data_IF_174472374886
#
_entry.id   IF_174472374886
#
_cell.length_a   1.000
_cell.length_b   1.000
_cell.length_c   1.000
_cell.angle_alpha   90.00
_cell.angle_beta   90.00
_cell.angle_gamma   90.00
#
_symmetry.space_group_name_H-M   'P 1'
#
loop_
_entity.id
_entity.type
_entity.pdbx_description
1 polymer ?
#
# COMPACT_ATOMS: atom_id res chain seq x y z
N UNK A 1 2.33 -17.91 18.08
CA UNK A 1 3.46 -17.25 17.37
C UNK A 1 4.12 -16.28 18.12
N UNK A 2 4.79 -15.93 19.23
CA UNK A 2 5.35 -14.58 20.41
C UNK A 2 5.97 -13.82 18.96
N UNK A 3 6.30 -12.82 19.40
CA UNK A 3 7.11 -11.84 18.56
C UNK A 3 8.48 -11.74 17.53
N UNK A 4 9.21 -12.99 19.00
CA UNK A 4 10.38 -13.33 18.24
C UNK A 4 10.23 -13.89 17.04
N UNK A 5 9.68 -15.05 17.16
CA UNK A 5 8.99 -16.26 15.92
C UNK A 5 8.16 -15.55 14.86
N UNK A 6 7.63 -14.75 15.07
CA UNK A 6 7.20 -14.12 14.07
C UNK A 6 7.69 -12.58 13.32
N UNK A 7 9.04 -12.27 13.77
CA UNK A 7 10.18 -11.48 13.44
C UNK A 7 10.96 -11.94 12.72
N UNK A 8 11.18 -13.26 13.13
CA UNK A 8 12.38 -14.70 12.24
C UNK A 8 11.21 -15.22 11.13
N UNK A 9 10.29 -15.38 11.25
CA UNK A 9 9.57 -15.31 9.67
C UNK A 9 9.92 -14.47 8.57
N UNK A 10 9.07 -13.36 9.58
CA UNK A 10 9.76 -12.17 8.28
C UNK A 10 10.85 -11.62 8.23
N UNK A 11 12.35 -11.80 8.51
CA UNK A 11 13.35 -11.59 8.24
C UNK A 11 13.57 -12.79 6.92
N UNK A 12 13.31 -14.04 7.21
CA UNK A 12 13.28 -14.83 6.33
C UNK A 12 12.51 -14.29 4.74
N UNK A 13 11.29 -13.44 4.68
CA UNK A 13 10.76 -12.98 4.21
C UNK A 13 11.82 -12.15 3.42
N UNK A 14 12.07 -11.12 4.42
CA UNK A 14 12.65 -9.82 3.86
C UNK A 14 13.79 -10.20 2.50
N UNK A 15 14.19 -11.41 2.67
CA UNK A 15 15.74 -11.73 2.49
C UNK A 15 15.61 -12.43 1.38
N UNK A 16 14.16 -13.60 1.02
CA UNK A 16 13.55 -13.64 -0.39
C UNK A 16 13.27 -12.39 -0.92
N UNK A 17 12.67 -11.43 -0.72
CA UNK A 17 12.34 -10.29 -1.32
C UNK A 17 13.61 -9.64 -2.28
N UNK A 18 14.79 -9.48 -1.11
CA UNK A 18 16.08 -8.88 -1.51
C UNK A 18 17.02 -9.17 -2.72
N UNK A 19 16.70 -10.93 -2.65
CA UNK A 19 16.88 -12.04 -3.60
C UNK A 19 16.43 -11.70 -5.32
N UNK A 20 14.86 -11.73 -5.42
CA UNK A 20 14.59 -11.82 -6.42
C UNK A 20 14.14 -9.88 -6.91
N UNK A 21 14.62 -8.89 -5.89
CA UNK A 21 13.80 -7.64 -6.48
C UNK A 21 14.77 -7.17 -6.39
N UNK A 22 14.17 -5.83 -7.67
CA UNK A 22 15.73 -5.21 -8.16
C UNK A 22 15.78 -3.92 -7.32
N UNK A 23 15.05 -3.70 -6.42
CA UNK A 23 15.15 -2.51 -5.29
C UNK A 23 14.51 -3.29 -3.77
N UNK A 24 16.52 -3.58 -3.40
CA UNK A 24 16.09 -4.21 -2.62
C UNK A 24 15.91 -3.27 -1.02
N UNK A 25 15.10 -3.65 0.34
CA UNK A 25 15.02 -3.18 1.33
C UNK A 25 15.43 -3.63 2.41
N UNK A 26 16.23 -2.98 2.75
CA UNK A 26 16.84 -3.07 4.60
C UNK A 26 16.58 -2.64 5.87
N UNK A 27 15.21 -3.36 5.93
CA UNK A 27 14.22 -3.15 7.44
C UNK A 27 14.68 -3.99 8.36
N UNK A 28 14.58 -2.46 9.63
CA UNK A 28 14.86 -3.35 10.44
C UNK A 28 13.95 -4.09 11.25
N UNK A 29 12.98 -5.15 11.52
CA UNK A 29 12.53 -5.74 12.06
C UNK A 29 11.81 -5.80 13.44
N UNK A 30 12.10 -4.54 14.14
CA UNK A 30 11.72 -4.76 15.55
C UNK A 30 10.01 -4.71 15.96
N UNK A 31 9.55 -4.45 17.27
CA UNK A 31 8.17 -4.52 17.58
C UNK A 31 7.13 -3.61 16.63
N UNK A 32 7.82 -2.53 16.40
CA UNK A 32 6.72 -1.44 15.57
C UNK A 32 6.53 -1.59 14.23
N UNK A 33 7.45 -2.44 13.33
CA UNK A 33 7.49 -2.90 11.96
C UNK A 33 7.11 -4.04 11.98
N UNK A 34 6.80 -5.26 12.55
CA UNK A 34 5.87 -6.58 13.09
C UNK A 34 4.59 -6.27 13.53
N UNK A 35 4.75 -4.95 13.96
CA UNK A 35 2.79 -4.71 14.48
C UNK A 35 2.08 -4.22 13.40
N UNK A 36 2.97 -3.07 12.82
CA UNK A 36 2.54 -2.60 11.38
C UNK A 36 2.29 -3.75 10.22
N UNK A 37 3.20 -4.34 10.00
CA UNK A 37 3.38 -5.15 8.59
C UNK A 37 2.13 -6.61 9.13
N UNK A 38 1.55 -6.99 10.10
CA UNK A 38 0.98 -7.39 10.84
C UNK A 38 -0.95 -6.94 10.37
N UNK A 39 -0.87 -5.30 10.51
CA UNK A 39 -2.13 -4.68 10.48
C UNK A 39 -2.51 -4.99 8.99
N UNK A 40 -0.94 -4.45 8.51
CA UNK A 40 -1.26 -4.22 6.96
C UNK A 40 -1.73 -5.98 6.16
N UNK A 41 -1.25 -6.91 6.62
CA UNK A 41 -1.22 -8.19 6.16
C UNK A 41 -2.57 -8.76 6.38
N UNK A 42 -3.38 -8.06 7.81
CA UNK A 42 -4.37 -8.72 8.43
C UNK A 42 -5.40 -7.76 6.73
N UNK A 43 -5.30 -6.64 6.61
CA UNK A 43 -6.24 -5.76 5.80
C UNK A 43 -6.30 -6.29 4.06
N UNK A 44 -5.02 -7.07 3.86
CA UNK A 44 -5.19 -7.76 2.73
C UNK A 44 -5.76 -9.24 2.47
N UNK A 45 -5.82 -9.56 3.89
CA UNK A 45 -6.58 -10.72 4.11
C UNK A 45 -8.09 -10.75 3.98
N UNK A 46 -8.60 -9.38 4.27
CA UNK A 46 -9.96 -9.05 4.26
C UNK A 46 -10.48 -9.30 3.21
N UNK A 47 -11.69 -9.71 2.85
CA UNK A 47 -12.20 -9.04 1.28
C UNK A 47 -12.77 -7.98 1.50
N UNK A 48 -12.76 -6.89 0.07
CA UNK A 48 -13.36 -5.93 0.22
C UNK A 48 -12.70 -4.61 0.92
N UNK A 49 -11.12 -5.29 1.38
CA UNK A 49 -10.45 -4.08 2.59
C UNK A 49 -9.44 -3.49 1.89
N UNK A 50 -9.30 -2.08 2.46
CA UNK A 50 -8.76 -1.10 2.16
C UNK A 50 -8.09 -0.30 3.42
N UNK A 51 -6.20 0.06 3.09
CA UNK A 51 -5.57 0.87 4.26
C UNK A 51 -5.52 2.32 3.95
N UNK A 52 -5.54 2.86 4.62
CA UNK A 52 -4.74 4.52 5.16
C UNK A 52 -3.81 4.38 6.30
N UNK A 53 -2.41 4.38 5.70
CA UNK A 53 -1.43 4.69 6.31
C UNK A 53 -0.99 5.65 6.24
N UNK A 54 -1.49 5.94 8.04
CA UNK A 54 -1.27 8.41 8.11
C UNK A 54 0.00 7.85 9.22
N UNK A 55 1.56 8.49 8.29
CA UNK A 55 2.43 9.61 8.91
C UNK A 55 3.23 10.22 8.61
N UNK A 56 4.24 10.47 9.14
CA UNK A 56 5.12 11.28 8.72
C UNK A 56 6.60 10.56 7.28
N UNK A 57 6.81 11.30 6.87
CA UNK A 57 8.37 10.94 6.08
C UNK A 57 8.79 10.02 6.57
N UNK A 58 9.68 9.30 5.90
CA UNK A 58 10.44 8.17 6.26
C UNK A 58 9.63 7.00 7.46
N UNK A 59 8.55 7.27 8.35
CA UNK A 59 8.07 6.05 8.93
C UNK A 59 8.15 5.05 8.48
N UNK A 60 7.89 4.69 7.36
CA UNK A 60 8.14 3.29 6.24
C UNK A 60 6.90 2.68 6.03
N UNK A 61 6.16 3.47 5.97
CA UNK A 61 4.41 3.03 5.52
C UNK A 61 4.51 2.40 4.19
N UNK A 62 5.44 2.81 3.17
CA UNK A 62 5.41 2.31 1.78
C UNK A 62 6.71 1.23 1.77
N UNK A 63 7.44 1.13 2.51
CA UNK A 63 8.61 -0.39 2.79
C UNK A 63 7.65 -1.25 3.60
N UNK A 64 6.92 -1.04 4.45
CA UNK A 64 5.78 -2.17 4.97
C UNK A 64 5.12 -2.44 4.39
N UNK A 65 4.28 -2.12 3.83
CA UNK A 65 3.38 -2.11 2.84
C UNK A 65 3.54 -3.47 1.32
N UNK A 66 5.15 -2.77 1.11
CA UNK A 66 5.99 -3.33 -0.03
C UNK A 66 5.71 -5.20 0.39
N UNK A 67 6.77 -5.25 1.86
CA UNK A 67 7.25 -6.28 3.05
C UNK A 67 5.50 -7.15 2.72
N UNK A 68 4.28 -6.42 3.45
CA UNK A 68 3.25 -7.37 3.49
C UNK A 68 2.63 -7.96 2.25
N UNK A 69 2.90 -7.10 1.04
CA UNK A 69 1.95 -7.58 -0.38
C UNK A 69 2.91 -8.60 -0.72
N UNK A 70 4.47 -8.67 -0.73
CA UNK A 70 5.09 -9.85 -0.74
C UNK A 70 4.69 -11.27 -0.12
N UNK A 71 4.88 -10.91 0.95
CA UNK A 71 4.58 -12.11 2.27
C UNK A 71 3.19 -12.88 1.81
N UNK A 72 2.31 -12.05 1.41
CA UNK A 72 0.85 -12.42 1.39
C UNK A 72 0.67 -12.78 -0.21
N UNK A 73 2.11 -13.15 -0.82
CA UNK A 73 1.97 -13.51 -2.66
C UNK A 73 1.04 -12.75 -3.93
N UNK A 74 1.01 -11.11 -3.33
CA UNK A 74 0.10 -10.12 -4.16
C UNK A 74 1.00 -9.18 -4.76
N UNK A 75 0.53 -8.98 -6.07
CA UNK A 75 1.05 -8.25 -7.01
C UNK A 75 0.52 -6.69 -6.42
N UNK A 76 2.17 -5.82 -5.87
CA UNK A 76 2.14 -4.60 -5.74
C UNK A 76 2.12 -3.93 -7.18
N UNK A 77 1.38 -3.08 -7.58
CA UNK A 77 1.56 -1.73 -8.32
C UNK A 77 1.46 -0.70 -7.84
N UNK A 78 3.20 -0.04 -7.94
CA UNK A 78 2.83 1.50 -7.51
C UNK A 78 3.27 2.51 -8.65
N UNK A 79 2.29 3.51 -8.87
CA UNK A 79 3.07 4.46 -10.52
C UNK A 79 3.79 5.56 -9.68
N UNK A 80 4.45 5.73 -11.01
CA UNK A 80 5.72 6.31 -11.19
C UNK A 80 5.20 7.88 -11.82
N UNK A 81 5.71 8.99 -10.97
CA UNK A 81 5.00 9.84 -11.74
C UNK A 81 6.50 10.85 -12.19
N UNK A 82 6.32 11.06 -13.85
CA UNK A 82 6.94 11.86 -14.34
C UNK A 82 6.65 13.53 -14.36
N UNK A 83 7.53 14.28 -14.31
CA UNK A 83 7.31 16.03 -14.39
C UNK A 83 5.98 16.14 -15.68
N UNK A 84 5.59 15.22 -16.57
CA UNK A 84 4.98 15.48 -17.74
C UNK A 84 3.78 14.73 -17.02
N UNK A 85 3.56 14.42 -16.27
CA UNK A 85 2.34 13.23 -15.66
C UNK A 85 1.26 13.57 -15.16
N UNK A 86 0.16 13.61 -16.13
CA UNK A 86 -1.16 14.31 -15.93
C UNK A 86 -2.03 13.25 -16.06
N UNK A 87 -3.62 14.00 -16.41
CA UNK A 87 -5.01 13.14 -15.46
C UNK A 87 -4.96 12.15 -16.81
N UNK A 88 -4.45 12.04 -18.07
CA UNK A 88 -4.79 10.59 -19.12
C UNK A 88 -3.96 9.77 -18.83
N UNK A 89 -2.60 10.18 -18.00
CA UNK A 89 -1.50 8.75 -18.00
C UNK A 89 -2.03 8.56 -16.32
N UNK A 90 -2.65 9.09 -16.14
CA UNK A 90 -3.38 8.70 -14.27
C UNK A 90 -4.62 7.66 -14.98
N UNK A 91 -5.13 7.75 -15.58
CA UNK A 91 -6.59 7.30 -16.33
C UNK A 91 -6.18 5.92 -16.99
N UNK A 92 -5.39 5.90 -17.41
CA UNK A 92 -4.39 4.90 -18.32
C UNK A 92 -3.89 3.63 -17.06
N UNK A 93 -2.91 4.29 -15.98
CA UNK A 93 -2.80 3.52 -14.97
C UNK A 93 -3.67 3.20 -14.61
N UNK A 94 -4.94 3.63 -14.07
CA UNK A 94 -5.76 2.96 -13.37
C UNK A 94 -6.33 2.19 -14.29
N UNK A 95 -6.55 1.82 -15.25
CA UNK A 95 -7.08 0.99 -16.00
C UNK A 95 -6.49 -0.14 -16.04
N UNK A 96 -5.31 0.12 -16.09
CA UNK A 96 -4.09 -0.95 -15.89
C UNK A 96 -3.98 -1.71 -14.87
N UNK A 97 -4.30 -1.41 -13.55
CA UNK A 97 -4.70 -1.63 -12.05
C UNK A 97 -6.03 -2.56 -11.72
N UNK A 98 -7.33 -1.79 -12.69
CA UNK A 98 -8.59 -2.40 -12.44
C UNK A 98 -8.44 -3.53 -13.47
N UNK A 99 -7.89 -4.02 -14.59
CA UNK A 99 -7.86 -4.99 -15.37
C UNK A 99 -7.23 -5.78 -15.04
N UNK A 100 -5.74 -5.62 -14.09
CA UNK A 100 -5.10 -6.52 -13.80
C UNK A 100 -5.66 -7.26 -12.71
N UNK A 101 -6.42 -7.03 -11.75
CA UNK A 101 -7.50 -7.35 -10.54
C UNK A 101 -8.42 -7.77 -11.06
N UNK A 102 -9.45 -7.03 -12.00
CA UNK A 102 -10.69 -7.70 -12.58
C UNK A 102 -10.46 -9.36 -13.08
N UNK A 103 -9.90 -8.30 -14.66
CA UNK A 103 -9.51 -9.61 -16.00
C UNK A 103 -8.96 -10.56 -15.17
N UNK A 104 -7.68 -10.24 -15.17
CA UNK A 104 -6.72 -11.45 -14.83
C UNK A 104 -7.17 -11.86 -13.52
N UNK A 105 -7.73 -12.01 -12.78
CA UNK A 105 -8.32 -12.03 -11.38
C UNK A 105 -7.15 -11.92 -10.20
N UNK A 106 -5.81 -11.50 -10.14
CA UNK A 106 -4.70 -11.66 -9.54
C UNK A 106 -5.07 -10.49 -8.45
N UNK A 107 -4.66 -11.10 -7.02
CA UNK A 107 -4.37 -10.87 -6.15
C UNK A 107 -3.62 -8.92 -5.95
N UNK A 108 -4.33 -7.94 -6.01
CA UNK A 108 -3.46 -6.78 -6.66
C UNK A 108 -3.51 -5.55 -5.47
N UNK A 109 -2.48 -4.87 -4.83
CA UNK A 109 -2.49 -3.98 -3.78
C UNK A 109 -1.56 -2.66 -5.28
N UNK A 110 -2.44 -1.91 -5.11
CA UNK A 110 -2.48 -0.59 -5.23
C UNK A 110 -1.51 0.42 -4.12
N UNK A 111 -0.52 0.63 -4.55
CA UNK A 111 0.22 1.32 -3.32
C UNK A 111 0.53 2.83 -4.09
N UNK A 112 -0.63 4.14 -3.65
CA UNK A 112 -0.66 5.33 -3.54
C UNK A 112 -0.41 6.21 -2.53
N UNK A 113 0.76 6.88 -2.69
CA UNK A 113 1.02 7.82 -1.53
C UNK A 113 1.27 9.26 -1.91
N UNK A 114 1.23 10.23 -0.86
CA UNK A 114 0.49 11.80 -1.24
C UNK A 114 1.45 12.49 -1.86
N UNK A 115 2.84 12.20 -1.90
CA UNK A 115 3.74 12.98 -2.57
C UNK A 115 3.76 12.43 -4.05
N UNK A 116 2.61 11.97 -4.63
CA UNK A 116 2.31 11.14 -5.59
C UNK A 116 0.97 12.36 -6.20
N UNK A 117 0.45 12.71 -5.31
CA UNK A 117 -0.80 13.76 -5.55
C UNK A 117 -0.61 14.75 -6.63
N UNK A 118 -0.38 14.94 -7.63
CA UNK A 118 -0.36 16.41 -8.18
C UNK A 118 -1.66 16.74 -8.91
N UNK A 119 -2.80 16.36 -8.34
CA UNK A 119 -4.63 16.71 -9.25
C UNK A 119 -4.96 16.25 -7.77
N UNK A 120 -6.13 16.93 -7.76
CA UNK A 120 -6.98 15.88 -6.46
C UNK A 120 -8.16 15.60 -7.23
N UNK A 121 -7.97 15.24 -8.53
CA UNK A 121 -9.33 14.68 -9.31
C UNK A 121 -8.49 12.91 -9.32
N UNK A 122 -6.72 12.69 -8.33
CA UNK A 122 -6.23 11.32 -8.59
C UNK A 122 -7.19 10.76 -7.45
N UNK A 123 -7.33 11.53 -6.46
CA UNK A 123 -7.88 11.47 -5.19
C UNK A 123 -9.62 11.31 -5.30
N UNK A 124 -10.42 11.95 -6.26
CA UNK A 124 -11.18 11.87 -6.59
C UNK A 124 -11.40 10.07 -7.14
N UNK A 125 -11.20 9.91 -8.20
CA UNK A 125 -10.99 8.68 -9.18
C UNK A 125 -10.88 7.06 -8.00
N UNK A 126 -9.99 7.66 -7.02
CA UNK A 126 -9.36 6.54 -5.92
C UNK A 126 -10.76 6.16 -4.90
N UNK A 127 -11.43 7.22 -4.67
CA UNK A 127 -12.61 7.46 -3.60
C UNK A 127 -13.60 6.88 -4.53
N UNK A 128 -13.63 7.12 -5.67
CA UNK A 128 -14.64 6.07 -6.15
C UNK A 128 -14.46 4.77 -6.68
N UNK A 129 -12.92 4.25 -6.56
CA UNK A 129 -12.93 2.95 -6.50
C UNK A 129 -13.13 1.95 -5.12
N UNK A 130 -12.48 2.99 -4.05
CA UNK A 130 -13.49 2.85 -2.90
C UNK A 130 -14.61 2.24 -2.32
N UNK A 131 -15.65 3.00 -3.14
CA UNK A 131 -17.37 2.87 -2.66
C UNK A 131 -16.88 1.66 -4.12
N UNK A 132 -17.18 2.22 -5.50
CA UNK A 132 -17.96 1.05 -5.80
C UNK A 132 -17.15 0.34 -6.97
N UNK A 133 -15.72 -0.18 -6.70
CA UNK A 133 -14.83 -0.32 -7.53
C UNK A 133 -14.76 -0.22 -8.99
N UNK A 134 -14.99 1.15 -9.60
CA UNK A 134 -14.82 1.29 -10.62
C UNK A 134 -14.84 3.11 -10.77
N UNK A 135 -14.12 3.47 -12.08
CA UNK A 135 -13.81 4.85 -12.36
C UNK A 135 -14.80 5.59 -13.30
N UNK A 136 -16.36 6.05 -13.33
CA UNK A 136 -16.80 6.01 -14.20
C UNK A 136 -16.51 6.53 -15.66
N UNK A 137 -16.63 6.53 -16.70
CA UNK A 137 -16.34 7.16 -18.08
C UNK A 137 -14.50 6.66 -18.39
N UNK A 138 -14.30 5.85 -17.62
CA UNK A 138 -12.84 5.39 -17.77
C UNK A 138 -12.46 4.67 -19.43
N UNK A 139 -13.50 3.70 -19.33
CA UNK A 139 -13.10 2.68 -20.58
C UNK A 139 -13.42 2.82 -21.85
N UNK A 140 -13.11 3.35 -22.75
CA UNK A 140 -13.54 3.88 -24.42
C UNK A 140 -14.89 2.48 -24.61
N UNK A 141 -15.55 2.66 -25.66
CA UNK A 141 -16.50 1.33 -26.28
C UNK A 141 -15.51 0.18 -26.45
N UNK A 142 -14.98 0.07 -27.18
CA UNK A 142 -13.61 -1.04 -27.65
C UNK A 142 -13.18 -1.83 -26.34
N UNK A 143 -12.33 -1.08 -25.16
CA UNK A 143 -12.27 -1.29 -24.47
C UNK A 143 -13.16 -2.09 -23.19
N UNK A 144 -14.06 -1.84 -23.24
CA UNK A 144 -15.84 -2.21 -22.08
C UNK A 144 -16.06 -3.29 -22.93
N UNK A 145 -15.62 -3.84 -24.46
CA UNK A 145 -16.14 -5.14 -25.53
C UNK A 145 -15.10 -5.92 -24.70
N UNK A 146 -13.94 -5.87 -25.22
CA UNK A 146 -12.71 -6.92 -24.32
C UNK A 146 -13.20 -7.28 -23.16
N UNK A 147 -13.49 -6.37 -22.04
CA UNK A 147 -13.62 -6.59 -20.83
C UNK A 147 -14.94 -8.10 -20.54
N UNK A 148 -15.95 -7.32 -21.26
CA UNK A 148 -17.09 -8.23 -21.14
C UNK A 148 -16.69 -9.78 -21.97
N UNK A 149 -16.18 -9.33 -22.95
CA UNK A 149 -15.36 -10.97 -23.89
C UNK A 149 -14.61 -11.71 -22.64
N UNK A 150 -14.19 -11.12 -21.92
CA UNK A 150 -13.46 -11.83 -20.90
C UNK A 150 -13.91 -12.45 -19.94
N UNK A 151 -14.99 -11.15 -19.27
CA UNK A 151 -16.00 -11.88 -18.06
C UNK A 151 -16.93 -13.04 -18.38
N UNK A 152 -17.40 -13.16 -19.91
CA UNK A 152 -18.12 -13.79 -20.58
C UNK A 152 -17.23 -15.19 -20.33
N UNK A 153 -15.88 -15.55 -20.73
CA UNK A 153 -15.08 -16.43 -20.66
C UNK A 153 -14.83 -17.03 -19.06
N UNK A 154 -14.33 -16.20 -18.27
CA UNK A 154 -14.20 -16.41 -16.65
C UNK A 154 -15.64 -16.99 -16.60
N UNK A 155 -17.15 -16.59 -16.74
CA UNK A 155 -18.19 -17.21 -16.29
C UNK A 155 -18.76 -18.58 -16.86
N UNK A 156 -18.27 -19.09 -18.13
CA UNK A 156 -18.40 -19.77 -18.89
C UNK A 156 -17.46 -20.94 -17.89
N UNK A 157 -15.96 -20.39 -17.87
CA UNK A 157 -15.14 -21.77 -16.65
C UNK A 157 -15.65 -21.94 -15.53
N UNK A 158 -16.61 -20.96 -14.76
CA UNK A 158 -16.97 -21.32 -13.45
C UNK A 158 -18.44 -21.67 -13.40
N UNK A 159 -18.47 -22.60 -14.70
CA UNK A 159 -20.18 -23.63 -14.88
C UNK A 159 -20.82 -22.67 -14.65
N UNK A 160 -21.28 -21.10 -14.23
CA UNK A 160 -22.47 -20.29 -13.70
C UNK A 160 -22.62 -19.94 -15.04
N UNK A 161 -24.06 -20.52 -15.78
CA UNK A 161 -24.94 -19.84 -16.96
C UNK A 161 -25.71 -18.89 -15.98
N UNK A 162 -25.30 -17.98 -15.87
CA UNK A 162 -26.01 -16.67 -15.80
C UNK A 162 -26.04 -16.11 -16.68
N UNK A 163 -26.95 -14.75 -17.17
CA UNK A 163 -27.31 -14.03 -17.54
C UNK A 163 -26.12 -13.24 -18.59
N UNK A 164 -25.67 -13.28 -19.66
CA UNK A 164 -25.19 -12.77 -20.23
C UNK A 164 -24.85 -10.95 -21.05
N UNK A 165 -25.98 -10.75 -20.31
CA UNK A 165 -26.24 -9.25 -20.57
C UNK A 165 -25.08 -8.41 -20.21
N UNK A 166 -24.55 -7.45 -20.97
CA UNK A 166 -23.46 -6.46 -20.74
C UNK A 166 -23.65 -6.18 -19.58
N UNK A 167 -24.76 -5.58 -19.07
CA UNK A 167 -24.87 -5.34 -17.36
C UNK A 167 -24.19 -6.20 -16.35
N UNK A 168 -24.69 -7.39 -16.68
CA UNK A 168 -24.62 -8.69 -15.79
C UNK A 168 -22.96 -8.65 -15.94
N UNK A 169 -22.14 -9.25 -16.79
CA UNK A 169 -21.12 -9.23 -17.23
C UNK A 169 -20.40 -8.45 -16.84
N UNK A 170 -20.27 -6.88 -16.88
CA UNK A 170 -19.45 -5.35 -16.15
C UNK A 170 -19.79 -5.68 -14.70
N UNK A 171 -20.85 -6.32 -14.13
CA UNK A 171 -20.84 -6.16 -12.46
C UNK A 171 -20.00 -7.45 -11.68
N UNK A 172 -20.00 -8.44 -12.52
CA UNK A 172 -18.98 -9.53 -12.28
C UNK A 172 -17.64 -8.71 -12.57
N UNK A 173 -17.13 -8.30 -13.63
CA UNK A 173 -15.98 -7.27 -13.27
C UNK A 173 -15.65 -6.49 -12.23
N UNK A 174 -16.81 -5.61 -12.26
CA UNK A 174 -16.32 -5.10 -10.93
C UNK A 174 -16.21 -5.82 -9.44
N UNK A 175 -17.43 -7.02 -9.00
CA UNK A 175 -17.19 -7.57 -8.31
C UNK A 175 -15.84 -8.16 -7.80
N UNK A 176 -15.18 -8.72 -8.91
CA UNK A 176 -13.97 -8.75 -9.24
C UNK A 176 -12.41 -8.08 -8.77
N UNK A 177 -12.59 -7.01 -9.55
CA UNK A 177 -12.11 -5.85 -8.88
C UNK A 177 -12.59 -5.41 -7.03
N UNK A 178 -13.55 -5.76 -6.81
CA UNK A 178 -13.58 -5.23 -5.32
C UNK A 178 -13.07 -6.41 -4.57
N UNK A 179 -12.93 -7.91 -5.14
CA UNK A 179 -12.41 -8.37 -4.16
C UNK A 179 -11.16 -9.05 -4.31
N UNK A 180 -10.71 -8.09 -5.64
CA UNK A 180 -8.91 -9.25 -5.78
C UNK A 180 -8.34 -7.26 -5.44
N UNK A 181 -8.83 -6.26 -5.41
CA UNK A 181 -8.18 -5.24 -5.67
C UNK A 181 -8.00 -4.58 -3.86
N UNK A 182 -6.77 -4.16 -3.37
CA UNK A 182 -6.20 -3.41 -2.27
C UNK A 182 -5.84 -2.61 -2.23
N UNK A 183 -6.36 -1.29 -1.88
CA UNK A 183 -6.12 0.02 -2.36
C UNK A 183 -5.28 0.51 -0.77
N UNK A 184 -3.74 0.89 -0.99
CA UNK A 184 -3.10 1.32 0.34
C UNK A 184 -2.78 2.37 -0.09
N UNK A 185 -3.37 3.89 1.08
CA UNK A 185 -2.85 4.77 0.99
C UNK A 185 -2.17 5.09 1.72
N UNK A 186 -0.16 6.09 1.04
CA UNK A 186 0.31 6.41 2.37
C UNK A 186 -0.07 8.08 2.63
N UNK A 187 -0.54 8.35 3.29
CA UNK A 187 -0.92 9.79 3.49
C UNK A 187 0.25 10.31 4.84
N UNK A 188 0.81 11.80 4.73
CA UNK A 188 1.20 12.34 5.51
C UNK A 188 -0.47 13.16 6.50
N UNK A 189 -0.16 13.70 7.51
CA UNK A 189 -0.92 14.40 8.36
C UNK A 189 -0.54 15.39 8.34
N UNK A 190 0.78 16.10 8.03
CA UNK A 190 1.03 17.37 8.51
C UNK A 190 0.54 18.29 7.07
N UNK A 191 0.22 19.39 7.76
CA UNK A 191 -0.70 20.66 6.79
C UNK A 191 -1.95 20.13 6.77
N UNK A 192 -2.56 21.21 6.12
CA UNK A 192 -3.89 21.01 6.05
C UNK A 192 -4.64 20.27 4.33
N UNK A 193 -3.68 19.90 3.59
CA UNK A 193 -4.39 19.02 2.58
C UNK A 193 -4.82 17.56 2.91
N UNK A 194 -4.19 17.11 4.16
CA UNK A 194 -4.76 15.77 4.89
C UNK A 194 -6.14 15.87 4.85
N UNK A 195 -6.39 16.98 5.75
CA UNK A 195 -7.37 17.31 6.34
C UNK A 195 -8.22 17.65 5.59
N UNK A 196 -8.06 18.43 4.56
CA UNK A 196 -8.69 18.93 3.28
C UNK A 196 -9.40 17.78 2.30
N UNK A 197 -8.98 16.50 2.23
CA UNK A 197 -8.93 15.44 1.37
C UNK A 197 -10.25 14.41 1.99
N UNK A 198 -9.92 14.55 3.79
CA UNK A 198 -10.40 13.61 4.38
C UNK A 198 -12.08 14.03 4.27
N UNK A 199 -12.55 15.79 4.39
CA UNK A 199 -13.43 15.84 4.21
C UNK A 199 -14.13 15.62 3.07
N UNK A 200 -13.56 16.27 1.96
CA UNK A 200 -13.81 16.17 0.67
C UNK A 200 -14.06 14.60 0.04
N UNK A 201 -13.29 13.63 0.73
CA UNK A 201 -13.16 12.31 0.50
C UNK A 201 -13.54 10.86 1.48
N UNK A 202 -14.92 11.34 1.61
CA UNK A 202 -15.25 10.45 2.94
C UNK A 202 -14.91 8.95 2.74
N UNK A 203 -14.88 8.49 1.51
CA UNK A 203 -14.50 7.04 1.25
C UNK A 203 -13.00 6.93 2.14
N UNK A 204 -12.05 7.69 2.12
CA UNK A 204 -10.71 7.37 2.75
C UNK A 204 -10.84 7.24 3.96
N UNK A 205 -12.22 7.06 5.07
CA UNK A 205 -12.55 7.08 6.00
C UNK A 205 -13.11 5.98 6.35
N UNK A 206 -14.46 6.03 5.37
CA UNK A 206 -15.45 5.10 5.51
C UNK A 206 -15.13 3.57 5.09
N UNK A 207 -14.04 3.57 3.87
CA UNK A 207 -13.66 2.71 2.57
C UNK A 207 -12.35 1.34 3.66
N UNK A 208 -12.01 2.65 4.49
CA UNK A 208 -10.19 1.95 4.39
C UNK A 208 -10.04 1.92 6.25
N UNK A 209 -9.32 0.73 6.49
CA UNK A 209 -9.02 0.48 7.82
C UNK A 209 -7.78 0.99 8.05
N UNK A 210 -7.64 2.29 9.08
CA UNK A 210 -6.59 3.70 9.23
C UNK A 210 -5.41 3.01 10.47
N UNK A 211 -4.50 2.67 9.62
CA UNK A 211 -3.02 2.35 10.41
C UNK A 211 -2.50 3.86 10.66
N UNK A 212 -2.15 3.84 11.95
CA UNK A 212 -1.44 5.57 12.14
C UNK A 212 -0.06 4.61 12.89
N UNK A 213 0.94 5.21 11.83
CA UNK A 213 2.43 4.80 11.83
C UNK A 213 3.04 6.39 12.73
N UNK A 214 3.12 5.98 14.00
CA UNK A 214 2.93 6.89 15.43
C UNK A 214 5.12 6.71 15.20
N UNK A 215 5.21 8.23 15.98
CA UNK A 215 6.20 8.11 16.08
C UNK A 215 7.80 7.17 16.42
N UNK A 216 8.66 6.71 16.11
CA UNK A 216 9.27 5.63 16.63
C UNK A 216 9.26 5.97 18.10
N UNK A 217 9.14 4.67 18.93
CA UNK A 217 9.35 4.72 20.61
C UNK A 217 10.86 4.75 21.09
N UNK A 218 11.48 4.78 21.80
CA UNK A 218 12.65 5.08 22.36
C UNK A 218 13.80 3.50 21.74
N UNK A 219 12.76 2.82 22.32
CA UNK A 219 13.65 1.22 22.28
C UNK A 219 13.74 0.61 20.55
N UNK A 220 12.74 1.74 20.11
CA UNK A 220 12.86 1.50 18.26
C UNK A 220 14.28 2.49 17.94
N UNK A 221 14.53 3.59 18.41
CA UNK A 221 15.42 4.23 18.02
C UNK A 221 16.81 3.60 18.14
N UNK A 222 16.79 3.01 19.43
CA UNK A 222 18.00 2.29 19.80
C UNK A 222 18.56 1.09 19.58
N UNK A 223 17.22 0.34 19.17
CA UNK A 223 17.11 -1.01 17.97
C UNK A 223 17.79 -1.02 16.67
N UNK A 224 17.07 0.18 15.84
CA UNK A 224 17.85 0.78 14.42
C UNK A 224 19.31 1.21 14.95
N UNK A 225 19.65 2.37 15.96
CA UNK A 225 21.10 2.30 15.68
C UNK A 225 22.01 1.56 16.22
N UNK A 226 21.70 0.54 17.05
CA UNK A 226 23.00 -0.56 17.14
C UNK A 226 22.54 -1.39 15.77
N UNK A 227 21.98 -1.76 15.61
CA UNK A 227 21.63 -2.70 14.18
C UNK A 227 22.86 -2.10 13.21
N UNK A 228 22.76 -0.79 12.75
CA UNK A 228 23.28 0.25 11.68
C UNK A 228 25.33 0.15 12.29
N UNK A 229 25.21 0.34 13.49
CA UNK A 229 26.26 0.41 14.59
C UNK A 229 27.25 -0.74 14.45
N UNK A 230 26.14 -1.59 14.73
CA UNK A 230 27.06 -2.87 14.57
C UNK A 230 28.09 -3.63 13.97
N UNK A 231 27.65 -2.98 12.81
CA UNK A 231 28.46 -3.56 11.41
C UNK A 231 30.07 -2.26 11.70
N UNK A 232 29.92 -1.17 12.38
CA UNK A 232 31.28 -0.69 12.33
C UNK A 232 32.18 -1.28 13.86
N UNK A 233 33.81 -1.22 13.94
CA UNK A 233 34.33 -1.80 14.87
C UNK A 233 34.76 -0.87 16.01
N UNK A 234 33.62 -0.81 16.81
CA UNK A 234 33.27 0.33 17.80
C UNK A 234 32.92 -0.06 18.89
N UNK A 235 33.42 -1.01 19.58
CA UNK A 235 33.24 -1.80 20.23
C UNK A 235 33.02 -1.07 22.24
N UNK A 236 33.61 -0.09 22.29
CA UNK A 236 34.29 0.60 23.65
C UNK A 236 33.32 1.94 23.38
N UNK A 237 32.79 2.02 21.56
CA UNK A 237 31.81 3.10 21.93
C UNK A 237 30.61 3.04 21.08
N UNK A 238 29.91 1.93 20.95
CA UNK A 238 29.00 1.50 19.93
C UNK A 238 27.38 2.24 21.12
N UNK A 239 27.61 1.74 22.81
CA UNK A 239 26.39 2.02 23.41
C UNK A 239 26.40 3.73 23.27
N UNK A 240 27.54 4.41 23.44
CA UNK A 240 27.60 6.23 23.64
C UNK A 240 26.89 6.75 22.15
N UNK A 241 27.48 6.31 20.97
CA UNK A 241 27.18 6.21 19.88
C UNK A 241 25.45 6.25 19.84
N UNK A 242 24.97 5.13 20.11
CA UNK A 242 23.46 4.55 20.12
C UNK A 242 22.69 5.54 21.21
N UNK A 243 23.25 6.12 21.96
CA UNK A 243 22.69 7.02 23.04
C UNK A 243 22.46 8.37 22.19
N UNK A 244 23.82 8.83 21.43
CA UNK A 244 23.66 10.05 21.18
C UNK A 244 22.56 9.81 19.47
N UNK A 245 22.62 9.06 18.82
CA UNK A 245 22.04 9.09 17.95
C UNK A 245 20.60 9.26 17.89
N UNK A 246 20.02 8.75 19.42
CA UNK A 246 18.52 8.63 20.13
C UNK A 246 18.30 10.27 20.16
N UNK A 247 19.49 10.69 21.21
CA UNK A 247 19.26 12.15 21.68
C UNK A 247 18.81 13.29 20.57
N UNK A 248 19.83 12.79 19.64
CA UNK A 248 19.45 14.02 18.31
C UNK A 248 18.10 13.99 17.93
N UNK A 249 17.79 12.76 17.36
CA UNK A 249 16.63 12.35 16.80
C UNK A 249 15.38 13.24 17.63
N UNK A 250 15.13 12.56 18.91
CA UNK A 250 14.65 13.39 20.08
C UNK A 250 14.90 15.02 20.17
N UNK A 251 15.20 15.47 20.04
CA UNK A 251 15.94 16.35 20.19
C UNK A 251 15.75 17.59 19.06
N UNK A 252 16.17 17.05 17.59
CA UNK A 252 15.06 17.81 16.74
C UNK A 252 13.53 17.39 16.11
N UNK A 253 13.12 16.27 16.92
CA UNK A 253 12.08 15.99 16.89
C UNK A 253 11.51 17.23 17.92
N UNK A 254 11.61 17.43 18.60
CA UNK A 254 11.14 18.72 19.70
C UNK A 254 11.39 19.90 19.17
N UNK A 255 12.38 20.05 18.55
CA UNK A 255 12.37 21.55 17.64
C UNK A 255 11.65 21.31 16.89
N UNK A 256 11.07 20.24 15.82
CA UNK A 256 10.37 20.42 14.51
C UNK A 256 8.60 20.88 15.06
N UNK A 257 8.41 21.18 16.15
CA UNK A 257 6.75 21.25 16.44
C UNK A 257 6.62 22.67 16.58
#
# INVERSE_FOLDING_TARGET
>A
MDLEELSEVMKTYQSEYNMISKTPMHLVLFKFAVEHISRISRVLKQDNSHALLIGIGGSGRQSLTKMAAFMAGYDLIQIEISRTYGIHEWREDLKKVLKHAGNDGKQTVFLFADNQIKDESFVEDINMILNTGDVPNIYPPEEKGEILERMQAVLKASGKVTDTSPLTLYNVFIERVRTKLHVVLAMSPVGDAFRNRLRMFTSLINCCTIDWFTEWPEDALEKVAHNFLAVLDMHDLLDRCVFMCKHFHESVRLLSI
#
